data_IF_451643868712
#
_entry.id   IF_451643868712
#
_cell.length_a   1.000
_cell.length_b   1.000
_cell.length_c   1.000
_cell.angle_alpha   90.00
_cell.angle_beta   90.00
_cell.angle_gamma   90.00
#
_symmetry.space_group_name_H-M   'P 1'
#
loop_
_entity.id
_entity.type
_entity.pdbx_description
1 polymer ?
#
# COMPACT_ATOMS: atom_id res chain seq x y z
N UNK A 1 0.57 18.37 -4.99
CA UNK A 1 0.26 17.50 -4.18
C UNK A 1 0.87 16.57 -3.30
N UNK A 2 1.02 17.65 -1.82
CA UNK A 2 2.18 16.75 -1.15
C UNK A 2 1.86 15.47 -0.47
N UNK A 3 1.62 14.56 -0.74
CA UNK A 3 1.51 13.09 -0.07
C UNK A 3 2.06 13.41 0.90
N UNK A 4 1.37 13.23 1.89
CA UNK A 4 2.46 12.86 3.01
C UNK A 4 2.51 11.04 3.76
N UNK A 5 3.83 10.10 3.91
CA UNK A 5 3.64 9.58 4.09
C UNK A 5 3.47 9.38 5.95
N UNK A 6 2.82 8.96 6.25
CA UNK A 6 2.06 8.94 7.56
C UNK A 6 2.69 7.49 8.24
N UNK A 7 2.64 7.03 7.97
CA UNK A 7 3.65 5.58 8.41
C UNK A 7 4.77 4.41 7.65
N UNK A 8 5.37 4.28 7.42
CA UNK A 8 6.28 3.05 6.97
C UNK A 8 6.43 2.39 7.70
N UNK A 9 5.91 0.73 7.61
CA UNK A 9 5.76 -0.40 8.51
C UNK A 9 7.51 -0.73 8.36
N UNK A 10 8.27 -1.25 9.71
CA UNK A 10 10.11 -1.26 9.87
C UNK A 10 10.00 -2.58 8.63
N UNK A 11 9.35 -3.30 9.04
CA UNK A 11 9.59 -4.81 7.74
C UNK A 11 9.90 -4.09 6.65
N UNK A 12 9.05 -3.29 5.83
CA UNK A 12 9.86 -2.58 4.70
C UNK A 12 10.87 -1.51 4.40
N UNK A 13 10.89 -1.06 5.78
CA UNK A 13 12.32 0.13 5.95
C UNK A 13 13.41 -1.62 6.00
N UNK A 14 13.55 -2.23 6.85
CA UNK A 14 14.68 -3.25 6.48
C UNK A 14 15.02 -3.74 5.17
N UNK A 15 14.03 -4.17 4.80
CA UNK A 15 13.55 -4.57 3.16
C UNK A 15 14.59 -3.80 2.08
N UNK A 16 13.93 -2.77 2.08
CA UNK A 16 14.41 -1.55 1.05
C UNK A 16 15.78 -1.58 1.62
N UNK A 17 16.48 -0.73 3.02
CA UNK A 17 17.89 -0.84 3.13
C UNK A 17 19.01 -2.11 2.97
N UNK A 18 17.90 -3.48 3.59
CA UNK A 18 18.91 -4.80 2.69
C UNK A 18 19.47 -4.36 1.33
N UNK A 19 18.27 -3.95 0.11
CA UNK A 19 18.34 -4.16 -1.08
C UNK A 19 19.54 -2.70 -1.72
N UNK A 20 19.68 -1.97 -1.04
CA UNK A 20 20.52 -0.89 -0.86
C UNK A 20 21.65 -0.60 -0.28
N UNK A 21 22.15 -1.77 0.11
CA UNK A 21 23.18 -2.18 0.86
C UNK A 21 23.32 -1.13 2.12
N UNK A 22 22.38 -0.59 2.92
CA UNK A 22 22.29 0.26 3.88
C UNK A 22 22.17 -0.33 5.15
N UNK A 23 22.97 0.72 5.73
CA UNK A 23 22.89 -0.13 7.52
C UNK A 23 21.54 0.66 8.13
N UNK A 24 20.57 -0.25 8.52
CA UNK A 24 19.12 0.47 9.24
C UNK A 24 19.91 1.14 10.53
N UNK A 25 19.71 2.11 11.18
CA UNK A 25 19.95 2.74 12.33
C UNK A 25 18.75 3.50 12.64
N UNK A 26 18.45 3.24 13.99
CA UNK A 26 17.11 3.62 14.62
C UNK A 26 16.77 5.02 14.60
N UNK A 27 17.18 6.23 14.09
CA UNK A 27 17.32 7.08 14.61
C UNK A 27 16.79 7.66 12.93
N UNK A 28 17.07 6.65 12.04
CA UNK A 28 16.71 6.95 10.62
C UNK A 28 15.53 6.67 10.13
N UNK A 29 15.15 5.38 10.92
CA UNK A 29 13.41 4.94 10.73
C UNK A 29 12.66 5.96 11.60
N UNK A 30 12.94 6.55 13.05
CA UNK A 30 12.52 7.29 13.72
C UNK A 30 11.89 8.83 12.87
N UNK A 31 12.91 9.49 11.77
CA UNK A 31 13.10 10.36 11.79
C UNK A 31 11.87 9.90 9.98
N UNK A 32 11.82 8.91 9.83
CA UNK A 32 11.35 8.52 8.64
C UNK A 32 9.74 8.44 8.82
N UNK A 33 9.01 8.23 10.57
CA UNK A 33 8.23 7.87 10.95
C UNK A 33 7.22 9.74 11.06
N UNK A 34 8.36 10.83 11.70
CA UNK A 34 7.90 12.20 11.46
C UNK A 34 7.21 12.78 10.57
N UNK A 35 6.08 13.18 11.01
CA UNK A 35 4.97 13.82 10.06
C UNK A 35 5.12 15.09 9.55
N UNK A 36 5.99 15.64 10.51
CA UNK A 36 6.46 16.68 9.60
C UNK A 36 7.03 17.26 8.36
N UNK A 37 7.39 17.94 7.36
CA UNK A 37 7.11 18.43 6.07
C UNK A 37 9.26 18.13 6.15
N UNK A 38 9.55 17.60 5.41
CA UNK A 38 10.73 18.02 4.81
C UNK A 38 11.94 17.60 5.64
N UNK A 39 12.42 16.03 5.73
CA UNK A 39 13.61 15.41 6.24
C UNK A 39 14.01 14.43 5.36
N UNK A 40 15.10 14.74 5.25
CA UNK A 40 15.87 14.10 4.47
C UNK A 40 15.98 12.40 3.94
N UNK A 41 14.97 11.93 5.47
CA UNK A 41 14.16 10.49 5.00
C UNK A 41 13.34 10.55 3.68
N UNK A 42 12.55 11.40 3.92
CA UNK A 42 11.31 11.68 2.93
C UNK A 42 11.91 11.17 1.53
N UNK A 43 12.94 12.02 1.11
CA UNK A 43 13.28 12.53 0.14
C UNK A 43 14.26 11.58 -0.48
N UNK A 44 15.08 11.16 0.77
CA UNK A 44 15.87 9.84 0.36
C UNK A 44 15.22 8.72 -0.05
N UNK A 45 13.76 8.30 0.84
CA UNK A 45 12.81 6.99 0.04
C UNK A 45 12.24 7.11 -0.71
N UNK A 46 11.92 8.62 -1.47
CA UNK A 46 11.35 8.70 -2.84
C UNK A 46 12.39 8.26 -3.82
N UNK A 47 13.48 8.78 -3.75
CA UNK A 47 14.49 8.18 -4.75
C UNK A 47 14.89 7.01 -4.63
N UNK A 48 14.85 6.50 -3.76
CA UNK A 48 14.79 4.90 -3.48
C UNK A 48 14.12 3.89 -3.88
N UNK A 49 12.83 4.51 -3.91
CA UNK A 49 11.47 3.40 -3.94
C UNK A 49 11.57 3.18 -5.69
N UNK A 50 12.19 4.93 -6.88
CA UNK A 50 12.21 4.38 -7.79
C UNK A 50 13.18 3.57 -8.04
N UNK A 51 14.32 3.39 -7.68
CA UNK A 51 15.75 2.61 -8.08
C UNK A 51 15.50 1.02 -7.65
N UNK A 52 14.66 0.84 -6.81
CA UNK A 52 14.38 -1.09 -5.95
C UNK A 52 13.41 -1.43 -7.07
N UNK A 53 13.25 -2.80 -7.25
CA UNK A 53 12.66 -3.65 -8.26
C UNK A 53 11.55 -4.16 -6.42
N UNK A 54 10.20 -4.10 -6.79
CA UNK A 54 9.07 -4.20 -5.90
C UNK A 54 9.41 -5.62 -5.76
N UNK A 55 9.86 -7.02 -6.36
CA UNK A 55 9.71 -8.37 -5.70
C UNK A 55 10.29 -8.31 -4.22
N UNK A 56 9.46 -8.86 -3.75
CA UNK A 56 9.82 -9.32 -2.39
C UNK A 56 9.90 -8.62 -1.00
N UNK A 57 8.90 -7.31 -1.52
CA UNK A 57 8.46 -6.99 -0.12
C UNK A 57 7.88 -7.68 0.74
N UNK A 58 8.19 -7.33 2.10
CA UNK A 58 7.78 -7.81 3.45
C UNK A 58 6.68 -6.82 3.97
N UNK A 59 5.52 -7.00 4.17
CA UNK A 59 4.19 -6.24 4.59
C UNK A 59 3.88 -6.50 6.76
N UNK A 60 4.32 -7.57 6.68
CA UNK A 60 4.50 -8.26 8.32
C UNK A 60 3.97 -7.43 9.22
N UNK A 61 4.57 -6.09 9.15
CA UNK A 61 4.03 -5.04 10.57
C UNK A 61 3.07 -4.22 10.45
N UNK A 62 2.95 -4.31 8.98
CA UNK A 62 1.58 -3.16 8.26
C UNK A 62 0.72 -3.41 9.56
N UNK A 63 -0.01 -4.75 9.58
CA UNK A 63 -1.38 -4.86 10.75
C UNK A 63 -0.89 -4.16 12.05
N UNK A 64 -0.23 -3.95 12.99
CA UNK A 64 0.20 -3.01 13.52
C UNK A 64 -0.08 -2.14 13.74
N UNK A 65 -0.06 -1.42 12.79
CA UNK A 65 -0.98 0.13 12.42
C UNK A 65 -2.14 0.32 11.85
N UNK A 66 -2.70 -0.41 11.62
CA UNK A 66 -3.91 -0.33 11.02
C UNK A 66 -4.79 -0.18 12.36
N UNK A 67 -5.80 1.33 11.78
CA UNK A 67 -6.76 1.79 12.93
C UNK A 67 -8.07 2.06 12.69
N UNK A 68 -7.86 2.08 10.98
CA UNK A 68 -9.18 2.17 10.26
C UNK A 68 -9.71 1.04 9.15
N UNK A 69 -10.97 0.63 9.37
CA UNK A 69 -11.31 -0.33 8.15
C UNK A 69 -10.71 0.51 6.85
N UNK A 70 -9.84 -0.27 5.49
CA UNK A 70 -9.24 -0.04 4.82
C UNK A 70 -9.25 -0.67 3.44
N UNK A 71 -9.85 -0.03 2.59
CA UNK A 71 -10.08 -1.14 0.85
C UNK A 71 -8.92 -0.22 0.37
N UNK A 72 -7.92 -1.89 0.20
CA UNK A 72 -6.64 -1.35 -0.97
C UNK A 72 -7.46 -1.72 -2.38
N UNK A 73 -7.17 -0.98 -3.57
CA UNK A 73 -7.31 -1.33 -4.90
C UNK A 73 -5.87 -0.94 -5.83
N UNK A 74 -5.48 -2.15 -6.28
CA UNK A 74 -4.74 -2.63 -7.23
C UNK A 74 -4.63 -2.21 -9.08
N UNK A 75 -4.34 -1.67 -9.52
CA UNK A 75 -4.47 -1.74 -10.91
C UNK A 75 -3.82 -2.33 -11.61
N UNK A 76 -4.40 -3.64 -11.52
CA UNK A 76 -4.25 -5.34 -12.24
C UNK A 76 -3.58 -5.22 -13.56
N UNK A 77 -2.99 -4.11 -14.45
CA UNK A 77 -2.40 -3.99 -15.37
C UNK A 77 -0.84 -3.74 -14.84
N UNK A 78 -0.79 -2.93 -14.40
CA UNK A 78 0.25 -2.62 -13.69
C UNK A 78 0.83 -2.57 -12.61
N UNK A 79 0.13 -3.07 -11.81
CA UNK A 79 0.39 -3.24 -10.01
C UNK A 79 0.58 -4.58 -9.79
N UNK A 80 1.92 -5.04 -9.10
CA UNK A 80 1.69 -6.49 -8.82
C UNK A 80 0.77 -7.24 -8.00
N UNK A 81 0.47 -8.30 -8.43
CA UNK A 81 -1.00 -8.78 -7.77
C UNK A 81 -0.38 -9.47 -5.94
N UNK A 82 0.59 -10.27 -6.40
CA UNK A 82 0.98 -10.60 -4.64
C UNK A 82 1.70 -9.65 -3.98
N UNK A 83 2.28 -8.16 -4.25
CA UNK A 83 2.26 -7.45 -3.48
C UNK A 83 1.00 -7.01 -2.66
N UNK A 84 0.06 -6.95 -3.76
CA UNK A 84 -1.05 -6.08 -3.37
C UNK A 84 -2.13 -6.61 -2.33
N UNK A 85 -2.23 -8.24 -2.71
CA UNK A 85 -2.56 -9.21 -1.96
C UNK A 85 -1.98 -9.20 -0.35
N UNK A 86 -0.93 -9.77 -0.35
CA UNK A 86 0.07 -9.33 0.50
C UNK A 86 -0.49 -8.30 1.93
N UNK A 87 -0.53 -7.29 1.54
CA UNK A 87 -0.54 -6.14 1.59
C UNK A 87 -2.00 -6.19 2.35
N UNK A 88 -3.19 -6.54 1.65
CA UNK A 88 -4.62 -6.75 1.63
C UNK A 88 -5.06 -7.56 3.22
N UNK A 89 -3.76 -8.88 3.57
CA UNK A 89 -4.04 -9.48 4.61
C UNK A 89 -3.56 -9.16 5.34
N UNK A 90 -2.44 -8.24 5.61
CA UNK A 90 -2.03 -7.62 6.41
C UNK A 90 -2.73 -6.46 7.50
N UNK A 91 -3.16 -5.66 6.39
CA UNK A 91 -4.14 -4.58 6.66
C UNK A 91 -5.33 -5.39 6.94
N UNK A 92 -5.82 -6.68 6.57
CA UNK A 92 -7.15 -7.76 7.41
C UNK A 92 -7.02 -7.83 8.75
N UNK A 93 -5.62 -8.97 8.91
CA UNK A 93 -5.21 -8.76 9.85
C UNK A 93 -5.48 -7.81 11.21
N UNK A 94 -4.34 -6.32 10.97
CA UNK A 94 -4.81 -5.17 11.34
C UNK A 94 -6.27 -4.75 11.96
N UNK A 95 -7.35 -5.06 10.89
CA UNK A 95 -8.81 -4.76 10.75
C UNK A 95 -9.58 -5.68 10.38
N UNK A 96 -10.54 -6.42 10.39
CA UNK A 96 -10.99 -8.00 9.91
C UNK A 96 -12.38 -7.14 8.99
N UNK A 97 -12.42 -5.91 8.85
CA UNK A 97 -13.26 -5.31 7.87
C UNK A 97 -12.73 -4.78 6.57
N UNK A 98 -11.32 -5.06 6.98
CA UNK A 98 -10.64 -4.48 5.72
C UNK A 98 -10.50 -5.50 4.15
N UNK A 99 -10.42 -4.82 3.58
CA UNK A 99 -10.22 -5.97 2.06
C UNK A 99 -9.43 -5.04 0.81
N UNK A 100 -8.97 -6.36 0.44
CA UNK A 100 -8.14 -5.53 -0.61
C UNK A 100 -8.57 -6.07 -2.69
N UNK A 101 -8.57 -5.16 -3.10
CA UNK A 101 -9.46 -5.64 -4.69
C UNK A 101 -8.62 -5.15 -5.86
N UNK A 102 -8.23 -5.52 -6.48
CA UNK A 102 -7.94 -5.06 -8.28
C UNK A 102 -9.46 -5.03 -9.07
N UNK A 103 -8.44 -3.73 -10.00
CA UNK A 103 -9.29 -3.13 -11.06
C UNK A 103 -8.49 -3.73 -12.27
N UNK A 104 -9.27 -4.45 -13.51
CA UNK A 104 -8.54 -4.33 -14.75
C UNK A 104 -7.96 -3.08 -15.74
N UNK A 105 -7.07 -2.33 -14.86
CA UNK A 105 -6.81 -0.87 -15.35
C UNK A 105 -5.62 -0.87 -15.12
N UNK A 106 -4.97 0.40 -15.74
CA UNK A 106 -3.55 1.13 -15.50
C UNK A 106 -3.33 1.35 -14.22
N UNK A 107 -2.13 1.76 -13.47
CA UNK A 107 -2.12 2.56 -12.65
C UNK A 107 -2.47 4.01 -12.50
N UNK A 108 -2.92 4.42 -11.71
CA UNK A 108 -3.71 5.89 -11.97
C UNK A 108 -5.34 6.06 -12.47
N UNK A 109 -5.50 4.70 -12.61
CA UNK A 109 -6.80 4.43 -13.18
C UNK A 109 -8.31 5.27 -12.43
N UNK A 110 -8.13 6.33 -11.74
CA UNK A 110 -8.86 6.88 -11.12
C UNK A 110 -8.92 8.03 -12.23
N UNK A 111 -7.89 8.44 -12.85
CA UNK A 111 -8.56 9.21 -13.80
C UNK A 111 -8.80 8.82 -14.95
N UNK A 112 -8.47 7.27 -15.62
CA UNK A 112 -9.15 6.94 -16.83
C UNK A 112 -10.34 6.91 -16.50
N UNK A 113 -11.25 6.46 -15.47
CA UNK A 113 -12.34 6.26 -15.38
C UNK A 113 -13.04 6.62 -13.87
N UNK A 114 -13.18 8.33 -14.02
CA UNK A 114 -13.46 8.37 -12.71
C UNK A 114 -14.58 7.99 -12.10
N UNK A 115 -15.00 7.64 -12.78
CA UNK A 115 -17.04 7.20 -12.79
C UNK A 115 -16.85 6.01 -11.74
N UNK A 116 -15.89 4.81 -12.18
CA UNK A 116 -16.00 3.37 -12.07
C UNK A 116 -15.29 3.98 -10.50
N UNK A 117 -14.47 5.04 -10.01
CA UNK A 117 -13.40 5.43 -8.99
C UNK A 117 -14.30 5.82 -7.94
N UNK A 118 -15.40 6.50 -8.24
CA UNK A 118 -16.36 7.24 -7.32
C UNK A 118 -17.54 6.23 -6.96
N UNK A 119 -18.06 5.55 -7.79
CA UNK A 119 -18.84 4.06 -7.62
C UNK A 119 -18.28 3.56 -6.55
N UNK A 120 -17.09 3.02 -6.84
CA UNK A 120 -16.41 1.85 -5.56
C UNK A 120 -15.82 2.73 -4.41
N UNK A 121 -15.16 3.95 -4.47
CA UNK A 121 -15.41 4.63 -3.04
C UNK A 121 -16.96 4.47 -2.13
N UNK A 122 -18.18 5.08 -2.97
CA UNK A 122 -19.02 5.05 -2.16
C UNK A 122 -19.59 3.86 -2.01
N UNK A 123 -19.27 3.10 -2.39
CA UNK A 123 -20.21 1.18 -2.33
C UNK A 123 -19.09 1.41 -0.71
N UNK A 124 -17.87 1.21 -0.92
CA UNK A 124 -17.23 1.09 0.17
C UNK A 124 -17.67 1.61 1.75
N UNK A 125 -17.51 3.23 1.41
CA UNK A 125 -17.95 3.85 2.58
C UNK A 125 -19.27 3.99 2.91
N UNK A 126 -20.20 3.35 1.94
CA UNK A 126 -21.66 2.84 2.53
C UNK A 126 -21.77 1.27 2.76
N UNK A 127 -20.84 0.52 2.45
CA UNK A 127 -20.46 -0.79 3.45
C UNK A 127 -21.95 -1.67 2.19
N UNK A 128 -21.88 -1.13 1.10
CA UNK A 128 -22.57 -1.62 0.08
C UNK A 128 -21.59 -2.81 -0.86
N UNK A 129 -22.46 -3.78 -1.68
CA UNK A 129 -21.69 -4.61 -2.53
C UNK A 129 -20.72 -3.57 -3.58
N UNK A 130 -19.39 -4.18 -3.09
CA UNK A 130 -18.72 -3.28 -4.67
C UNK A 130 -18.56 -3.51 -5.99
N UNK A 131 -18.47 -2.46 -7.00
CA UNK A 131 -19.04 -3.20 -8.26
C UNK A 131 -18.39 -4.65 -8.83
N UNK A 132 -18.70 -4.78 -9.94
CA UNK A 132 -18.21 -6.00 -10.51
C UNK A 132 -16.68 -5.68 -10.50
N UNK A 133 -16.36 -4.75 -11.09
CA UNK A 133 -14.77 -5.01 -11.64
C UNK A 133 -13.92 -4.74 -11.04
N UNK A 134 -14.43 -4.23 -9.21
CA UNK A 134 -13.21 -4.71 -8.56
C UNK A 134 -13.49 -6.09 -8.17
N UNK A 135 -12.48 -7.14 -8.67
CA UNK A 135 -12.36 -8.02 -8.39
C UNK A 135 -11.56 -8.15 -6.49
N UNK A 136 -11.98 -8.92 -5.73
CA UNK A 136 -11.01 -9.10 -5.08
C UNK A 136 -9.94 -9.92 -4.98
N UNK A 137 -9.29 -9.62 -3.89
CA UNK A 137 -8.03 -10.22 -4.36
C UNK A 137 -7.65 -11.32 -2.69
N UNK A 138 -8.76 -12.08 -2.26
CA UNK A 138 -8.56 -13.30 -2.05
C UNK A 138 -7.62 -14.58 -2.35
N UNK A 139 -6.67 -15.12 -1.88
CA UNK A 139 -5.67 -16.41 -2.00
C UNK A 139 -6.72 -16.98 -2.84
N UNK A 140 -6.62 -17.75 -4.07
CA UNK A 140 -6.85 -18.58 -4.78
C UNK A 140 -6.73 -19.69 -3.87
N UNK A 141 -7.74 -20.34 -3.45
CA UNK A 141 -6.76 -21.68 -3.04
C UNK A 141 -6.70 -22.67 -4.15
N UNK A 142 -5.22 -23.04 -3.87
CA UNK A 142 -4.57 -23.91 -5.18
C UNK A 142 -4.62 -25.41 -4.16
#
# INVERSE_FOLDING_TARGET
>A
MNWVMVHLPRSVHVWLAAKLGMTVIEALYEDMQAVDSCVVGKVVMHELVEFVRVEDRNWRDLSEGVRARTCLVAGGLDDDENDSWERGEQLKIGNSESEAFKVERRHAWNIQDPGLFVSGIRSWMQRCAMPDEYVNLEKKRV
#
